data_IF_051011070932
#
_entry.id   IF_051011070932
#
_cell.length_a   1.000
_cell.length_b   1.000
_cell.length_c   1.000
_cell.angle_alpha   90.00
_cell.angle_beta   90.00
_cell.angle_gamma   90.00
#
_symmetry.space_group_name_H-M   'P 1'
#
loop_
_entity.id
_entity.type
_entity.pdbx_description
1 polymer ?
#
# COMPACT_ATOMS: atom_id res chain seq x y z
N UNK A 1 -17.37 -9.65 37.31
CA UNK A 1 -16.18 -10.47 37.00
C UNK A 1 -15.99 -9.79 38.68
N UNK A 2 -14.51 -10.59 38.82
CA UNK A 2 -13.68 -9.77 40.24
C UNK A 2 -13.34 -8.35 39.56
N UNK A 3 -13.21 -7.73 40.71
CA UNK A 3 -12.44 -6.16 40.69
C UNK A 3 -10.61 -6.44 40.53
N UNK A 4 -10.27 -7.86 40.90
CA UNK A 4 -8.97 -7.84 40.86
C UNK A 4 -8.65 -9.58 40.45
N UNK A 5 -7.45 -9.87 39.68
CA UNK A 5 -7.40 -10.71 39.19
C UNK A 5 -6.03 -11.27 39.72
N UNK A 6 -5.32 -12.96 40.01
CA UNK A 6 -4.29 -13.22 40.05
C UNK A 6 -3.41 -13.39 38.88
N UNK A 7 -2.25 -12.85 38.82
CA UNK A 7 -1.62 -12.92 37.70
C UNK A 7 -0.18 -13.65 38.30
N UNK A 8 0.53 -14.18 37.26
CA UNK A 8 1.97 -14.60 37.22
C UNK A 8 3.05 -14.11 36.11
N UNK A 9 4.19 -13.35 36.36
CA UNK A 9 5.12 -13.52 35.25
C UNK A 9 5.94 -14.76 35.82
N UNK A 10 6.35 -15.46 34.93
CA UNK A 10 7.89 -16.57 34.79
C UNK A 10 7.34 -17.17 36.46
N UNK A 11 8.79 -17.13 37.05
CA UNK A 11 8.74 -17.83 38.04
C UNK A 11 8.59 -17.27 39.62
N UNK A 12 8.27 -16.05 39.34
CA UNK A 12 7.48 -14.83 40.30
C UNK A 12 6.70 -15.35 40.77
N UNK A 13 6.26 -15.15 42.27
CA UNK A 13 4.98 -14.98 43.26
C UNK A 13 4.02 -14.69 42.12
N UNK A 14 2.56 -15.35 42.01
CA UNK A 14 1.24 -14.72 41.86
C UNK A 14 0.86 -13.37 42.44
N UNK A 15 0.90 -12.37 41.91
CA UNK A 15 0.37 -11.26 42.36
C UNK A 15 -1.17 -10.50 42.19
N UNK A 16 -1.60 -10.23 42.73
CA UNK A 16 -2.91 -9.49 42.41
C UNK A 16 -3.05 -8.08 41.64
N UNK A 17 -3.40 -7.91 40.14
CA UNK A 17 -3.95 -6.34 39.25
C UNK A 17 -4.99 -6.23 39.27
N UNK A 18 -5.19 -5.20 39.30
CA UNK A 18 -6.87 -4.58 39.38
C UNK A 18 -7.51 -4.78 38.14
N UNK A 19 -8.55 -4.92 37.73
CA UNK A 19 -9.37 -4.81 36.21
C UNK A 19 -10.22 -3.86 36.34
N UNK A 20 -10.38 -2.59 36.89
CA UNK A 20 -10.80 -1.61 37.43
C UNK A 20 -10.50 -0.37 35.58
N UNK A 21 -11.70 -0.23 34.60
CA UNK A 21 -11.21 0.07 34.10
C UNK A 21 -10.50 -0.42 33.39
N UNK A 22 -10.28 -1.46 32.50
CA UNK A 22 -10.01 -3.03 31.62
C UNK A 22 -10.99 -3.14 30.82
N UNK A 23 -11.29 -3.31 29.88
CA UNK A 23 -12.73 -3.86 28.96
C UNK A 23 -11.80 -4.94 28.78
N UNK A 24 -10.49 -5.04 27.73
CA UNK A 24 -10.10 -6.17 27.32
C UNK A 24 -8.89 -6.62 28.15
N UNK A 25 -8.42 -7.97 27.45
CA UNK A 25 -7.16 -8.62 27.72
C UNK A 25 -6.06 -7.48 27.05
N UNK A 26 -6.33 -7.34 26.58
CA UNK A 26 -5.12 -6.09 26.15
C UNK A 26 -4.72 -4.55 27.55
N UNK A 27 -5.95 -4.01 27.68
CA UNK A 27 -5.65 -3.03 28.65
C UNK A 27 -5.44 -3.90 30.16
N UNK A 28 -5.82 -4.94 30.00
CA UNK A 28 -5.68 -5.62 31.63
C UNK A 28 -4.02 -6.28 31.63
N UNK A 29 -3.45 -6.15 30.06
CA UNK A 29 -2.00 -6.30 30.04
C UNK A 29 -1.45 -4.95 30.39
N UNK A 30 -2.06 -3.83 30.00
CA UNK A 30 -1.02 -2.65 30.30
C UNK A 30 -1.16 -2.26 32.10
N UNK A 31 -2.38 -2.51 32.69
CA UNK A 31 -2.51 -2.65 34.29
C UNK A 31 -1.44 -3.58 34.49
N UNK A 32 -1.25 -4.68 34.00
CA UNK A 32 -0.22 -5.74 34.90
C UNK A 32 1.35 -5.32 34.67
N UNK A 33 1.47 -4.93 33.21
CA UNK A 33 2.60 -3.92 32.79
C UNK A 33 2.94 -2.90 33.94
N UNK A 34 1.96 -2.06 34.62
CA UNK A 34 2.42 -1.06 35.30
C UNK A 34 2.50 -1.49 36.76
N UNK A 35 1.72 -2.65 36.99
CA UNK A 35 1.95 -3.13 38.38
C UNK A 35 3.35 -4.02 38.71
N UNK A 36 3.80 -4.97 37.46
CA UNK A 36 4.48 -5.50 37.52
C UNK A 36 6.04 -4.52 36.86
N UNK A 37 6.26 -3.36 36.84
CA UNK A 37 7.67 -2.26 35.93
C UNK A 37 8.70 -2.85 36.31
N UNK A 38 8.80 -3.27 37.41
CA UNK A 38 10.61 -3.46 38.29
C UNK A 38 10.98 -4.34 37.54
N UNK A 39 9.94 -5.81 37.15
CA UNK A 39 10.62 -6.82 35.98
C UNK A 39 10.07 -6.83 34.66
N UNK A 40 9.61 -5.37 33.82
CA UNK A 40 8.89 -5.29 32.99
C UNK A 40 9.38 -3.91 31.58
N UNK A 41 10.59 -3.37 32.95
CA UNK A 41 10.45 -1.91 32.24
C UNK A 41 10.82 -1.33 30.73
N UNK A 42 11.59 -2.17 30.40
CA UNK A 42 11.97 -2.79 28.79
C UNK A 42 11.33 -3.10 27.58
N UNK A 43 9.62 -3.94 28.18
CA UNK A 43 9.00 -5.04 27.45
C UNK A 43 7.51 -4.18 27.08
N UNK A 44 7.76 -3.78 26.06
CA UNK A 44 6.62 -3.41 24.61
C UNK A 44 5.51 -4.17 25.23
N UNK A 45 4.18 -3.73 26.02
CA UNK A 45 2.74 -4.85 25.85
C UNK A 45 2.51 -5.33 24.58
N UNK A 46 2.66 -4.92 23.71
CA UNK A 46 2.61 -6.01 22.19
C UNK A 46 3.03 -6.81 22.37
N UNK A 47 4.38 -7.26 23.25
CA UNK A 47 5.31 -8.61 23.52
C UNK A 47 4.85 -9.16 24.73
N UNK A 48 3.54 -8.48 25.29
CA UNK A 48 3.14 -9.59 26.44
C UNK A 48 2.18 -10.44 26.29
N UNK A 49 1.95 -11.96 26.44
CA UNK A 49 0.83 -12.42 25.99
C UNK A 49 0.09 -13.05 28.06
N UNK A 50 -0.93 -13.07 28.02
CA UNK A 50 -1.80 -13.34 29.01
C UNK A 50 -2.36 -15.43 28.84
N UNK A 51 -2.41 -16.53 29.36
CA UNK A 51 -2.85 -17.41 29.48
C UNK A 51 -3.19 -18.04 30.58
N UNK A 52 -4.27 -19.03 30.57
CA UNK A 52 -5.02 -19.54 32.11
C UNK A 52 -4.20 -20.80 32.91
N UNK A 53 -2.94 -21.01 31.72
CA UNK A 53 -2.32 -22.27 32.23
C UNK A 53 -1.09 -21.73 32.22
N UNK A 54 0.37 -22.30 32.84
CA UNK A 54 1.51 -22.13 32.67
C UNK A 54 2.11 -23.01 31.43
N UNK A 55 2.52 -22.50 30.32
CA UNK A 55 3.20 -23.02 29.29
C UNK A 55 1.97 -22.73 28.01
N UNK A 56 0.47 -22.49 28.66
CA UNK A 56 -0.25 -22.47 27.39
C UNK A 56 -0.46 -21.42 26.26
N UNK A 57 -1.63 -21.54 25.62
CA UNK A 57 -2.11 -20.88 24.26
C UNK A 57 -2.40 -19.40 24.97
N UNK A 58 -1.92 -18.45 24.42
CA UNK A 58 -2.17 -16.92 24.70
C UNK A 58 -3.48 -16.96 24.17
N UNK A 59 -4.02 -16.39 25.34
CA UNK A 59 -5.52 -15.34 25.46
C UNK A 59 -5.45 -14.20 24.66
N UNK A 60 -6.62 -14.22 23.75
CA UNK A 60 -6.58 -12.98 22.55
C UNK A 60 -6.65 -11.59 22.92
N UNK A 61 -5.95 -10.77 23.19
CA UNK A 61 -5.64 -9.39 23.33
C UNK A 61 -6.95 -8.48 23.46
N UNK A 62 -7.80 -8.42 22.48
CA UNK A 62 -9.11 -8.33 22.33
C UNK A 62 -10.27 -9.15 22.87
N UNK A 63 -9.90 -9.78 23.33
CA UNK A 63 -10.99 -10.53 24.15
C UNK A 63 -11.17 -9.66 25.30
N UNK A 64 -12.92 -9.75 25.28
CA UNK A 64 -13.38 -9.02 26.60
C UNK A 64 -12.83 -9.87 27.80
N UNK A 65 -12.85 -9.13 29.21
CA UNK A 65 -12.66 -9.65 30.64
C UNK A 65 -13.26 -10.91 31.14
N UNK A 66 -14.44 -10.84 30.65
CA UNK A 66 -15.81 -11.56 30.84
C UNK A 66 -16.00 -12.59 30.48
N UNK A 67 -14.90 -13.30 29.43
CA UNK A 67 -15.21 -14.18 28.39
C UNK A 67 -13.62 -15.11 29.02
N UNK A 68 -12.59 -14.11 29.69
CA UNK A 68 -11.76 -15.25 30.27
C UNK A 68 -12.35 -16.58 30.96
N UNK A 69 -13.05 -16.74 31.63
CA UNK A 69 -13.49 -17.75 32.59
C UNK A 69 -14.01 -19.47 31.41
N UNK A 70 -13.90 -18.58 30.14
CA UNK A 70 -14.68 -19.70 28.93
C UNK A 70 -13.49 -20.01 28.58
N UNK A 71 -12.44 -19.44 28.18
CA UNK A 71 -10.78 -19.64 27.90
C UNK A 71 -10.23 -21.35 28.42
N UNK A 72 -9.95 -22.52 27.17
CA UNK A 72 -9.90 -23.38 27.71
C UNK A 72 -8.35 -23.53 28.88
N UNK A 73 -8.46 -24.71 29.94
CA UNK A 73 -7.70 -24.45 30.91
C UNK A 73 -7.84 -23.49 31.91
N UNK A 74 -8.92 -22.51 32.02
CA UNK A 74 -9.29 -21.70 32.69
C UNK A 74 -10.05 -22.30 34.38
N UNK A 75 -9.50 -22.31 35.08
CA UNK A 75 -9.60 -22.80 36.31
C UNK A 75 -9.84 -21.67 37.54
N UNK A 76 -10.71 -21.43 38.61
CA UNK A 76 -10.84 -20.19 39.37
C UNK A 76 -9.74 -19.21 40.05
N UNK A 77 -10.01 -18.16 39.71
CA UNK A 77 -8.57 -17.33 39.61
C UNK A 77 -8.28 -16.94 40.78
N UNK A 78 -7.29 -18.04 41.52
CA UNK A 78 -7.01 -17.47 43.19
C UNK A 78 -5.48 -17.35 43.07
N UNK A 79 -4.89 -17.35 44.27
CA UNK A 79 -3.04 -17.54 44.28
C UNK A 79 -2.32 -18.60 43.57
N UNK A 80 -3.22 -19.70 43.95
CA UNK A 80 -2.89 -21.10 43.36
C UNK A 80 -2.74 -21.39 42.08
N UNK A 81 -4.30 -20.99 41.42
CA UNK A 81 -4.30 -20.72 39.95
C UNK A 81 -4.03 -19.58 39.41
N UNK A 82 -3.34 -18.83 39.51
CA UNK A 82 -2.95 -17.29 38.62
C UNK A 82 -3.03 -17.24 36.88
N UNK A 83 -3.86 -16.30 36.38
CA UNK A 83 -3.17 -16.38 34.63
C UNK A 83 -1.32 -16.02 34.57
N UNK A 84 -1.19 -16.59 33.24
CA UNK A 84 0.16 -16.43 33.41
C UNK A 84 0.61 -15.31 32.33
N UNK A 85 1.73 -14.55 32.74
CA UNK A 85 2.34 -13.31 31.72
C UNK A 85 3.35 -14.05 31.32
N UNK A 86 3.30 -13.95 30.36
CA UNK A 86 4.92 -13.99 29.08
C UNK A 86 5.21 -12.90 28.54
N UNK A 87 6.60 -12.76 28.11
CA UNK A 87 7.38 -12.48 27.12
C UNK A 87 7.69 -13.00 26.09
N UNK A 88 6.73 -12.64 24.70
CA UNK A 88 7.04 -13.08 23.46
C UNK A 88 8.41 -12.53 22.81
N UNK A 89 8.99 -12.99 22.66
CA UNK A 89 10.44 -13.16 21.64
C UNK A 89 9.99 -13.13 20.33
N UNK A 90 9.98 -12.52 19.53
CA UNK A 90 9.19 -12.71 18.21
C UNK A 90 9.92 -14.03 17.63
N UNK A 91 8.60 -14.75 17.74
CA UNK A 91 8.89 -15.78 16.78
C UNK A 91 7.53 -16.51 16.88
N UNK A 92 6.59 -16.35 16.37
CA UNK A 92 4.63 -16.49 16.62
C UNK A 92 4.97 -17.70 16.10
N UNK A 93 4.83 -19.18 17.06
CA UNK A 93 4.41 -20.27 16.35
C UNK A 93 3.64 -20.51 17.62
N UNK A 94 2.26 -20.37 16.45
CA UNK A 94 0.82 -20.84 17.40
C UNK A 94 0.88 -22.59 16.92
N UNK A 95 0.26 -23.41 17.68
CA UNK A 95 -0.56 -24.43 17.00
C UNK A 95 -1.74 -23.81 18.17
N UNK A 96 -2.86 -23.93 17.65
CA UNK A 96 -3.51 -25.35 17.05
C UNK A 96 -5.16 -24.99 16.51
N UNK A 97 -5.13 -23.86 15.25
CA UNK A 97 -6.03 -24.27 14.36
C UNK A 97 -5.58 -23.13 13.54
N UNK A 98 -5.60 -23.27 11.84
CA UNK A 98 -5.18 -22.17 11.13
C UNK A 98 -6.21 -21.48 11.11
N UNK A 99 -6.33 -19.72 11.54
CA UNK A 99 -6.68 -18.72 11.22
C UNK A 99 -6.74 -18.21 10.02
N UNK A 100 -8.25 -18.47 9.11
CA UNK A 100 -7.90 -18.68 7.79
C UNK A 100 -9.26 -16.95 7.66
N UNK A 101 -8.71 -16.04 6.98
CA UNK A 101 -9.23 -14.88 6.25
C UNK A 101 -9.72 -15.44 4.94
N UNK A 102 -10.69 -14.96 4.38
CA UNK A 102 -10.85 -15.47 2.49
C UNK A 102 -11.58 -13.81 2.49
N UNK A 103 -10.34 -13.29 1.74
CA UNK A 103 -11.05 -11.97 0.50
C UNK A 103 -11.99 -12.81 -0.39
N UNK A 104 -13.48 -12.31 -0.52
CA UNK A 104 -14.28 -12.72 -1.54
C UNK A 104 -15.16 -11.43 -1.64
N UNK A 105 -14.99 -11.29 -3.47
CA UNK A 105 -15.81 -10.19 -4.20
C UNK A 105 -15.90 -10.27 -5.31
N UNK A 106 -16.13 -9.01 -6.23
CA UNK A 106 -16.52 -8.97 -7.53
C UNK A 106 -15.31 -7.93 -8.49
N UNK A 107 -15.52 -8.07 -9.13
CA UNK A 107 -14.89 -6.47 -9.62
C UNK A 107 -15.56 -6.74 -11.54
N UNK A 108 -16.80 -5.49 -11.58
CA UNK A 108 -17.35 -5.18 -12.95
C UNK A 108 -16.69 -4.59 -13.99
N UNK A 109 -16.76 -4.72 -15.02
CA UNK A 109 -15.76 -4.03 -15.99
C UNK A 109 -14.28 -4.47 -16.03
N UNK A 110 -14.29 -5.93 -15.52
CA UNK A 110 -13.12 -6.73 -15.14
C UNK A 110 -12.17 -6.95 -16.61
N UNK A 111 -13.07 -7.30 -17.56
CA UNK A 111 -12.48 -7.52 -19.12
C UNK A 111 -11.55 -6.83 -19.51
N UNK A 112 -11.10 -5.61 -18.88
CA UNK A 112 -9.99 -5.05 -19.33
C UNK A 112 -8.76 -5.77 -19.20
N UNK A 113 -7.53 -5.67 -20.36
CA UNK A 113 -6.17 -6.04 -20.74
C UNK A 113 -5.49 -5.66 -19.17
N UNK A 114 -4.49 -6.62 -18.17
CA UNK A 114 -3.75 -6.72 -16.67
C UNK A 114 -4.59 -6.63 -16.10
N UNK A 115 -5.79 -6.57 -15.98
CA UNK A 115 -6.80 -6.88 -14.56
C UNK A 115 -6.45 -7.90 -14.07
N UNK A 116 -6.95 -9.08 -14.08
CA UNK A 116 -6.31 -10.39 -13.69
C UNK A 116 -4.85 -10.83 -13.52
N UNK A 117 -4.52 -10.19 -14.29
CA UNK A 117 -2.79 -10.62 -14.05
C UNK A 117 -2.50 -9.65 -12.84
N UNK A 118 -2.98 -8.07 -12.98
CA UNK A 118 -2.90 -7.18 -11.72
C UNK A 118 -3.23 -8.22 -10.60
N UNK A 119 -3.90 -8.60 -10.28
CA UNK A 119 -4.78 -9.17 -8.71
C UNK A 119 -4.12 -10.66 -8.72
N UNK A 120 -2.92 -11.52 -9.55
CA UNK A 120 -2.01 -12.28 -9.42
C UNK A 120 -1.08 -11.41 -8.85
N UNK A 121 -0.60 -10.39 -9.11
CA UNK A 121 0.58 -9.75 -8.33
C UNK A 121 -0.10 -9.54 -7.43
N UNK A 122 -1.17 -8.62 -7.05
CA UNK A 122 -1.55 -8.58 -5.34
C UNK A 122 -1.68 -9.21 -4.31
N UNK A 123 -2.33 -10.80 -4.93
CA UNK A 123 -2.34 -11.67 -4.26
C UNK A 123 -0.98 -12.38 -3.99
N UNK A 124 -0.09 -12.26 -4.43
CA UNK A 124 1.72 -12.72 -4.13
C UNK A 124 1.96 -11.38 -3.05
N UNK A 125 1.80 -10.40 -3.42
CA UNK A 125 2.13 -9.29 -2.58
C UNK A 125 2.50 -9.28 -1.21
N UNK A 126 1.09 -9.85 -1.22
CA UNK A 126 -0.10 -9.75 -0.12
C UNK A 126 -0.19 -11.33 0.42
N UNK A 127 0.52 -11.94 -0.01
CA UNK A 127 0.77 -13.20 0.62
C UNK A 127 -0.80 -14.27 0.96
N UNK A 128 -1.34 -14.54 -0.45
CA UNK A 128 -2.58 -14.83 -0.25
C UNK A 128 -2.13 -16.50 -1.18
N UNK A 129 -3.05 -17.18 -0.73
CA UNK A 129 -2.95 -18.93 -1.23
C UNK A 129 -4.38 -19.12 -1.60
N UNK A 130 -4.36 -20.60 -2.26
CA UNK A 130 -5.10 -21.40 -2.79
C UNK A 130 -5.98 -21.88 -1.60
N UNK A 131 -7.57 -21.83 -2.17
CA UNK A 131 -8.01 -22.86 -1.25
C UNK A 131 -7.80 -24.77 -1.37
N UNK A 132 -7.94 -25.11 -0.01
CA UNK A 132 -7.24 -26.90 -0.41
C UNK A 132 -9.04 -27.38 -0.44
N UNK A 133 -8.96 -27.87 -1.95
CA UNK A 133 -10.64 -28.31 -2.08
C UNK A 133 -9.93 -29.97 -2.89
N UNK A 134 -11.04 -30.67 -2.07
CA UNK A 134 -10.63 -32.50 -2.71
C UNK A 134 -10.23 -32.44 -3.97
N UNK A 135 -9.45 -32.45 -4.45
CA UNK A 135 -8.92 -32.57 -6.27
C UNK A 135 -9.00 -31.37 -6.85
N UNK A 136 -9.66 -30.49 -6.38
CA UNK A 136 -9.75 -29.04 -7.55
C UNK A 136 -8.81 -27.59 -6.70
N UNK A 137 -7.97 -27.16 -7.73
CA UNK A 137 -7.46 -26.05 -7.61
C UNK A 137 -8.34 -25.06 -8.20
N UNK A 138 -8.96 -24.22 -7.21
CA UNK A 138 -10.12 -23.95 -7.87
C UNK A 138 -8.99 -22.28 -8.28
N UNK A 139 -9.96 -21.76 -9.58
CA UNK A 139 -9.15 -20.07 -9.59
C UNK A 139 -9.31 -19.12 -8.54
N UNK A 140 -8.17 -18.67 -8.11
CA UNK A 140 -8.64 -17.14 -6.98
C UNK A 140 -9.26 -16.00 -7.88
N UNK A 141 -9.13 -16.03 -9.70
CA UNK A 141 -9.50 -14.95 -10.61
C UNK A 141 -10.00 -15.40 -11.56
N UNK A 142 -11.68 -15.90 -11.30
CA UNK A 142 -11.78 -16.37 -12.17
C UNK A 142 -13.61 -15.46 -13.09
N UNK A 143 -13.74 -15.43 -14.09
CA UNK A 143 -14.39 -14.82 -15.19
C UNK A 143 -15.60 -15.50 -14.62
N UNK A 144 -16.83 -14.97 -14.70
CA UNK A 144 -18.64 -15.46 -14.98
C UNK A 144 -18.85 -14.41 -16.42
N UNK A 145 -19.94 -15.43 -16.53
CA UNK A 145 -20.62 -15.38 -18.02
C UNK A 145 -20.54 -14.36 -18.18
N UNK A 146 -21.01 -13.01 -17.44
CA UNK A 146 -20.96 -11.61 -18.04
C UNK A 146 -20.25 -11.16 -17.76
N UNK A 147 -18.49 -11.07 -17.63
CA UNK A 147 -17.44 -10.39 -17.74
C UNK A 147 -16.63 -9.97 -15.98
N UNK A 148 -17.24 -10.03 -15.42
CA UNK A 148 -17.53 -9.78 -14.26
C UNK A 148 -16.46 -10.81 -13.62
N UNK A 149 -15.15 -10.51 -12.64
CA UNK A 149 -13.99 -10.95 -12.09
C UNK A 149 -14.50 -11.23 -10.86
N UNK A 150 -14.79 -12.56 -10.41
CA UNK A 150 -14.75 -13.26 -9.01
C UNK A 150 -13.59 -13.68 -8.48
N UNK A 151 -13.35 -12.74 -7.29
CA UNK A 151 -12.31 -12.83 -6.38
C UNK A 151 -12.63 -13.91 -5.29
N UNK A 152 -11.76 -14.89 -4.75
CA UNK A 152 -11.50 -15.75 -3.91
C UNK A 152 -10.04 -16.18 -3.60
N UNK A 153 -9.48 -15.60 -1.90
CA UNK A 153 -8.21 -15.51 -2.12
C UNK A 153 -8.31 -15.99 -0.64
N UNK A 154 -6.82 -16.52 0.14
CA UNK A 154 -7.53 -16.89 1.40
C UNK A 154 -5.66 -16.17 2.00
N UNK A 155 -6.11 -16.00 3.58
CA UNK A 155 -4.53 -15.28 4.16
C UNK A 155 -4.22 -16.20 5.08
N UNK A 156 -3.42 -16.09 5.97
CA UNK A 156 -2.96 -16.91 7.38
C UNK A 156 -2.84 -15.80 8.49
N UNK A 157 -3.72 -14.32 7.59
CA UNK A 157 -3.24 -13.27 8.82
C UNK A 157 -3.99 -11.93 8.15
N UNK A 158 -5.27 -11.59 9.32
CA UNK A 158 -6.04 -10.40 8.50
C UNK A 158 -5.66 -9.69 8.03
N UNK A 159 -4.52 -9.44 8.61
CA UNK A 159 -3.64 -7.58 8.33
C UNK A 159 -3.32 -7.62 6.68
N UNK A 160 -3.13 -8.99 6.08
CA UNK A 160 -2.86 -9.16 4.84
C UNK A 160 -3.63 -8.95 4.06
N UNK A 161 -4.60 -9.87 4.46
CA UNK A 161 -6.34 -10.21 3.60
C UNK A 161 -7.18 -8.15 3.60
N UNK A 162 -6.86 -7.57 4.57
CA UNK A 162 -7.00 -6.07 4.62
C UNK A 162 -6.55 -5.39 3.71
N UNK A 163 -5.29 -5.16 3.41
CA UNK A 163 -4.18 -4.54 2.87
C UNK A 163 -4.10 -5.03 1.71
N UNK A 164 -4.65 -6.54 1.17
CA UNK A 164 -4.60 -6.72 -0.58
C UNK A 164 -6.52 -6.27 -0.68
N UNK A 165 -7.43 -6.25 0.54
CA UNK A 165 -8.44 -5.41 0.27
C UNK A 165 -8.60 -3.44 -0.07
N UNK A 166 -7.54 -3.30 0.28
CA UNK A 166 -7.47 -1.86 0.66
C UNK A 166 -7.00 -1.40 -1.26
N UNK A 167 -5.95 -2.39 -1.62
CA UNK A 167 -4.82 -2.30 -2.70
C UNK A 167 -5.90 -2.17 -3.97
N UNK A 168 -6.56 -3.52 -3.83
CA UNK A 168 -7.84 -3.65 -4.75
C UNK A 168 -8.77 -2.46 -5.22
N UNK A 169 -9.21 -1.95 -3.86
CA UNK A 169 -10.36 -0.80 -3.69
C UNK A 169 -9.07 0.56 -4.28
N UNK A 170 -7.84 0.70 -3.63
CA UNK A 170 -6.90 1.92 -4.53
C UNK A 170 -6.93 1.97 -6.09
N UNK A 171 -7.04 0.34 -6.84
CA UNK A 171 -6.31 0.13 -8.07
C UNK A 171 -7.40 0.58 -9.13
N UNK A 172 -8.64 0.29 -8.20
CA UNK A 172 -10.04 0.19 -9.46
C UNK A 172 -11.18 0.95 -9.40
N UNK A 173 -10.97 1.75 -7.75
CA UNK A 173 -12.00 2.84 -7.14
C UNK A 173 -11.38 4.25 -7.78
N UNK A 174 -10.66 4.20 -8.03
CA UNK A 174 -10.29 5.93 -8.36
C UNK A 174 -10.37 5.75 -10.35
N UNK A 175 -10.93 4.74 -10.61
CA UNK A 175 -11.20 4.83 -12.05
C UNK A 175 -12.52 5.58 -12.13
N UNK A 176 -12.33 6.79 -12.88
CA UNK A 176 -13.46 7.42 -13.38
C UNK A 176 -15.36 7.33 -13.06
N UNK A 177 -16.01 8.48 -12.63
CA UNK A 177 -17.28 8.48 -11.99
C UNK A 177 -18.56 7.89 -13.55
N UNK A 178 -17.68 7.55 -14.48
CA UNK A 178 -17.73 6.74 -15.85
C UNK A 178 -18.02 5.43 -16.00
N UNK A 179 -17.06 4.88 -15.31
CA UNK A 179 -16.32 3.22 -15.31
C UNK A 179 -17.49 2.67 -14.67
N UNK A 180 -17.94 1.35 -15.59
CA UNK A 180 -18.58 0.35 -15.37
C UNK A 180 -17.57 -0.36 -14.07
N UNK A 181 -16.76 -0.27 -13.96
CA UNK A 181 -15.94 -0.96 -12.60
C UNK A 181 -15.95 -0.65 -11.63
N UNK A 182 -16.86 -1.45 -11.43
CA UNK A 182 -17.40 -1.64 -9.55
C UNK A 182 -16.88 -2.92 -8.77
N UNK A 183 -16.03 -2.30 -7.51
CA UNK A 183 -15.67 -3.49 -7.03
C UNK A 183 -16.52 -3.56 -5.56
N UNK A 184 -16.53 -4.91 -5.25
CA UNK A 184 -17.30 -5.08 -4.01
C UNK A 184 -16.19 -6.55 -3.78
N UNK A 185 -15.85 -6.18 -2.32
CA UNK A 185 -14.91 -7.34 -1.59
C UNK A 185 -14.95 -7.26 -0.56
N UNK A 186 -14.54 -8.57 0.33
CA UNK A 186 -15.48 -8.48 1.97
C UNK A 186 -13.97 -9.41 2.35
N UNK A 187 -13.31 -9.21 3.66
CA UNK A 187 -12.65 -9.93 3.97
C UNK A 187 -13.38 -10.67 5.37
N UNK A 188 -13.27 -12.10 5.48
CA UNK A 188 -14.30 -12.34 6.36
C UNK A 188 -13.35 -13.78 6.87
N UNK A 189 -13.65 -13.95 8.22
CA UNK A 189 -12.93 -14.88 8.98
C UNK A 189 -13.60 -16.49 8.53
N UNK A 190 -12.88 -17.41 7.84
CA UNK A 190 -13.16 -18.74 7.56
C UNK A 190 -12.70 -20.07 8.24
N UNK A 191 -13.61 -20.37 9.01
CA UNK A 191 -13.11 -21.46 10.01
C UNK A 191 -13.12 -22.99 9.13
N UNK A 192 -13.63 -23.05 7.96
CA UNK A 192 -13.73 -23.94 7.16
C UNK A 192 -12.84 -24.08 6.07
N UNK A 193 -12.20 -23.13 5.94
CA UNK A 193 -11.20 -22.77 4.84
C UNK A 193 -10.20 -23.44 5.02
N UNK A 194 -9.08 -24.23 4.02
CA UNK A 194 -7.86 -24.94 4.39
C UNK A 194 -7.02 -24.12 3.22
N UNK A 195 -5.45 -23.54 3.74
CA UNK A 195 -4.60 -23.55 3.06
C UNK A 195 -4.15 -24.07 2.15
N UNK A 196 -4.36 -23.55 0.45
CA UNK A 196 -3.33 -24.45 -0.33
C UNK A 196 -1.66 -24.33 -0.80
N UNK A 197 -1.01 -24.03 -1.54
CA UNK A 197 0.07 -23.34 -1.82
C UNK A 197 -0.14 -22.29 -2.58
N UNK A 198 0.57 -20.87 -1.93
CA UNK A 198 0.71 -19.53 -2.28
C UNK A 198 0.45 -19.30 -3.64
N UNK A 199 -0.60 -18.28 -3.46
CA UNK A 199 -0.55 -17.69 -5.28
C UNK A 199 0.62 -16.86 -5.63
N UNK A 200 1.42 -17.12 -6.83
CA UNK A 200 2.37 -16.64 -7.48
C UNK A 200 1.87 -15.90 -8.51
N UNK A 201 2.27 -14.92 -9.11
CA UNK A 201 2.08 -14.32 -10.48
C UNK A 201 2.52 -15.25 -11.45
N UNK A 202 3.10 -16.07 -11.57
CA UNK A 202 3.76 -17.48 -12.38
C UNK A 202 2.64 -18.35 -12.21
N UNK A 203 1.44 -18.00 -11.97
CA UNK A 203 -0.14 -18.95 -11.88
C UNK A 203 -0.62 -18.27 -12.65
N UNK A 204 -0.49 -17.65 -12.99
CA UNK A 204 -1.43 -16.73 -14.19
C UNK A 204 -0.91 -17.20 -15.58
N UNK A 205 -2.48 -18.11 -15.96
CA UNK A 205 -2.39 -18.34 -17.39
C UNK A 205 -3.51 -17.86 -18.08
N UNK A 206 -2.69 -17.29 -19.63
CA UNK A 206 -3.55 -15.90 -20.14
C UNK A 206 -4.65 -17.24 -20.84
N UNK A 207 -5.70 -17.07 -20.84
CA UNK A 207 -6.99 -17.61 -21.38
C UNK A 207 -8.00 -16.82 -22.17
N UNK A 208 -8.26 -17.41 -23.24
CA UNK A 208 -8.89 -16.51 -24.35
C UNK A 208 -9.87 -15.40 -23.94
N UNK A 209 -10.63 -15.59 -23.04
CA UNK A 209 -11.38 -14.18 -22.03
C UNK A 209 -10.55 -13.62 -21.44
N UNK A 210 -9.47 -13.74 -20.96
CA UNK A 210 -8.99 -12.94 -20.70
C UNK A 210 -8.38 -11.70 -21.57
N UNK A 211 -8.64 -10.28 -22.47
CA UNK A 211 -8.02 -9.84 -23.00
C UNK A 211 -6.39 -9.84 -22.94
N UNK A 212 -5.59 -10.23 -24.46
CA UNK A 212 -4.39 -10.83 -24.18
C UNK A 212 -3.66 -9.65 -23.46
N UNK A 213 -2.07 -9.62 -22.95
CA UNK A 213 -2.01 -8.60 -23.19
C UNK A 213 -0.49 -9.01 -24.14
N UNK A 214 -1.16 -9.07 -25.28
CA UNK A 214 -0.56 -8.07 -26.67
C UNK A 214 -0.44 -6.97 -25.82
N UNK A 215 0.85 -6.58 -26.07
CA UNK A 215 0.81 -5.05 -25.57
C UNK A 215 0.40 -4.46 -26.84
N UNK A 216 -0.94 -3.97 -26.46
CA UNK A 216 -1.03 -2.48 -27.53
C UNK A 216 0.27 -1.87 -26.87
N UNK A 217 1.59 -2.19 -27.60
CA UNK A 217 2.34 -1.39 -27.25
C UNK A 217 1.92 -0.05 -27.44
N UNK A 218 1.12 0.61 -25.92
CA UNK A 218 1.23 2.20 -26.44
C UNK A 218 3.08 2.23 -25.99
N UNK A 219 3.19 2.64 -26.92
CA UNK A 219 4.47 3.03 -27.45
C UNK A 219 4.53 4.34 -26.63
N UNK A 220 6.05 4.03 -25.38
CA UNK A 220 6.34 4.95 -24.67
C UNK A 220 6.13 4.93 -23.38
N UNK A 221 5.77 3.04 -22.59
CA UNK A 221 5.87 3.57 -20.96
C UNK A 221 7.16 2.29 -21.23
N UNK A 222 7.92 2.86 -20.64
CA UNK A 222 9.70 2.36 -20.07
C UNK A 222 9.30 2.57 -18.63
N UNK A 223 9.09 0.51 -17.89
CA UNK A 223 8.95 0.66 -16.13
C UNK A 223 10.28 0.98 -16.12
N UNK A 224 10.33 1.67 -15.20
CA UNK A 224 11.77 1.91 -14.26
C UNK A 224 11.86 0.57 -13.21
N UNK A 225 13.05 0.24 -12.61
CA UNK A 225 13.66 -0.21 -11.65
C UNK A 225 13.84 0.37 -10.62
N UNK A 226 13.31 0.15 -9.62
CA UNK A 226 13.48 0.41 -8.41
C UNK A 226 15.25 0.92 -8.15
N UNK A 227 15.90 0.00 -8.87
CA UNK A 227 17.66 0.08 -8.84
C UNK A 227 18.13 1.85 -9.90
N UNK A 228 17.34 1.94 -10.67
CA UNK A 228 17.72 3.05 -11.69
C UNK A 228 18.00 4.60 -11.29
N UNK A 229 18.86 4.98 -12.31
CA UNK A 229 19.53 6.08 -11.59
C UNK A 229 18.26 6.77 -11.40
N UNK A 230 17.42 7.55 -12.74
CA UNK A 230 16.13 8.00 -12.73
C UNK A 230 14.93 8.04 -11.78
N UNK A 231 14.81 6.70 -11.08
CA UNK A 231 14.44 6.49 -9.64
C UNK A 231 14.50 7.27 -8.49
N UNK A 232 16.76 6.73 -8.51
CA UNK A 232 16.50 7.37 -7.14
C UNK A 232 16.94 8.49 -6.86
N UNK A 233 17.01 8.83 -8.26
CA UNK A 233 17.22 10.71 -8.10
C UNK A 233 16.56 11.76 -8.56
N UNK A 234 15.43 11.20 -9.30
CA UNK A 234 13.86 12.29 -9.95
C UNK A 234 12.92 11.84 -9.49
N UNK A 235 12.45 11.06 -8.42
CA UNK A 235 11.26 10.59 -8.36
C UNK A 235 10.48 11.54 -7.51
N UNK A 236 9.23 11.50 -7.41
CA UNK A 236 8.56 12.76 -6.73
C UNK A 236 8.10 11.88 -5.34
N UNK A 237 7.38 10.92 -5.84
CA UNK A 237 6.33 9.90 -4.28
C UNK A 237 7.32 9.48 -3.79
N UNK A 238 6.61 8.80 -2.56
CA UNK A 238 7.78 7.62 -1.34
C UNK A 238 7.68 6.57 -1.68
N UNK A 239 8.58 5.82 -1.26
CA UNK A 239 9.19 4.67 -1.86
C UNK A 239 7.82 4.05 -1.54
N UNK A 240 7.36 3.69 -0.77
CA UNK A 240 5.99 2.89 0.12
C UNK A 240 4.91 3.22 -1.17
N UNK A 241 4.73 3.91 -1.87
CA UNK A 241 4.31 3.58 -3.17
C UNK A 241 4.60 3.07 -4.43
N UNK A 242 6.24 2.82 -4.25
CA UNK A 242 6.58 2.09 -5.38
C UNK A 242 6.40 0.18 -5.02
N UNK A 243 5.84 -0.44 -4.29
CA UNK A 243 5.92 -1.77 -3.84
C UNK A 243 5.86 -2.68 -5.33
N UNK A 244 5.89 -4.03 -5.11
CA UNK A 244 6.23 -5.22 -5.72
C UNK A 244 4.94 -5.22 -6.75
N UNK A 245 3.75 -4.37 -6.47
CA UNK A 245 2.39 -4.23 -7.29
C UNK A 245 2.63 -2.92 -8.14
N UNK A 246 3.97 -1.85 -7.92
CA UNK A 246 3.79 -0.70 -8.95
C UNK A 246 5.00 -0.40 -8.89
N UNK A 247 4.99 -0.50 -10.01
CA UNK A 247 6.85 -0.15 -10.41
C UNK A 247 6.62 1.76 -10.90
N UNK A 248 7.79 2.12 -10.83
CA UNK A 248 7.75 3.47 -11.36
C UNK A 248 7.57 3.09 -13.09
N UNK A 249 7.36 4.54 -13.12
CA UNK A 249 7.48 4.84 -15.00
C UNK A 249 8.04 5.94 -15.14
N UNK A 250 8.85 6.11 -16.65
CA UNK A 250 9.28 7.47 -16.89
C UNK A 250 8.35 7.99 -17.59
N UNK A 251 8.37 8.80 -16.61
CA UNK A 251 7.52 9.87 -17.06
C UNK A 251 8.14 11.25 -17.85
N UNK A 252 7.85 11.39 -19.47
CA UNK A 252 8.78 12.81 -19.95
C UNK A 252 8.53 14.07 -19.84
N UNK A 253 9.03 14.90 -19.42
CA UNK A 253 8.66 16.29 -19.57
C UNK A 253 8.33 17.26 -20.54
N UNK A 254 9.33 16.79 -21.83
CA UNK A 254 9.27 16.87 -22.86
C UNK A 254 8.96 15.56 -23.84
N UNK A 255 7.15 15.27 -24.31
CA UNK A 255 7.00 14.46 -24.96
C UNK A 255 8.28 13.60 -25.94
N UNK A 256 7.78 12.02 -26.03
CA UNK A 256 8.67 10.78 -26.12
C UNK A 256 8.45 11.49 -27.78
N UNK A 257 6.92 11.01 -28.30
CA UNK A 257 6.84 11.83 -29.98
C UNK A 257 7.60 12.63 -30.77
N UNK A 258 7.96 13.78 -29.52
CA UNK A 258 8.75 15.15 -29.84
C UNK A 258 10.29 14.94 -30.12
N UNK A 259 10.62 14.03 -28.98
CA UNK A 259 12.11 13.56 -28.85
C UNK A 259 12.47 12.95 -30.48
N UNK A 260 11.52 11.99 -30.26
CA UNK A 260 11.77 11.07 -31.69
C UNK A 260 11.80 11.85 -32.83
N UNK A 261 10.85 11.83 -33.52
CA UNK A 261 10.64 12.86 -34.61
C UNK A 261 11.21 14.19 -34.53
N UNK A 262 11.25 15.40 -33.69
CA UNK A 262 11.57 16.46 -33.99
C UNK A 262 13.23 16.76 -33.65
N UNK A 263 13.61 17.12 -35.06
CA UNK A 263 15.02 17.91 -34.83
C UNK A 263 15.63 18.41 -33.34
N UNK A 264 14.57 19.91 -32.85
CA UNK A 264 14.81 20.17 -31.97
C UNK A 264 15.24 19.83 -30.40
N UNK A 265 14.28 18.55 -30.08
CA UNK A 265 13.74 18.21 -29.03
C UNK A 265 15.41 16.50 -29.00
N UNK A 266 15.67 16.21 -30.51
CA UNK A 266 16.08 14.43 -30.01
C UNK A 266 17.61 14.46 -29.06
N UNK A 267 17.99 15.39 -28.69
CA UNK A 267 18.48 15.57 -27.77
C UNK A 267 18.20 15.09 -26.65
N UNK A 268 17.10 15.04 -26.45
CA UNK A 268 16.21 14.80 -24.94
C UNK A 268 15.58 13.37 -25.04
N UNK A 269 16.02 12.76 -25.97
CA UNK A 269 15.30 11.77 -26.03
C UNK A 269 15.53 10.08 -25.39
N UNK A 270 16.59 10.42 -24.61
CA UNK A 270 17.59 9.13 -23.69
C UNK A 270 17.94 10.08 -22.53
N UNK A 271 17.83 11.15 -22.69
CA UNK A 271 18.16 12.47 -21.24
C UNK A 271 17.36 12.18 -20.22
N UNK A 272 18.26 11.90 -19.16
CA UNK A 272 17.57 11.83 -17.99
C UNK A 272 17.42 13.08 -16.91
N UNK A 273 17.62 14.35 -17.44
CA UNK A 273 16.93 15.13 -17.42
C UNK A 273 15.68 15.41 -17.87
N UNK A 274 15.21 14.67 -18.46
CA UNK A 274 14.11 14.85 -19.35
C UNK A 274 12.76 13.75 -18.57
N UNK A 275 13.15 13.39 -17.48
CA UNK A 275 12.36 12.31 -16.90
C UNK A 275 11.87 12.31 -15.43
N UNK A 276 10.98 12.03 -15.43
CA UNK A 276 10.36 11.56 -13.73
C UNK A 276 10.30 10.34 -13.51
N UNK A 277 10.31 10.17 -12.54
CA UNK A 277 10.16 8.38 -12.37
C UNK A 277 9.02 8.69 -10.93
N UNK A 278 7.47 8.40 -11.60
CA UNK A 278 6.52 7.99 -10.87
C UNK A 278 5.53 7.11 -11.22
N UNK A 279 4.86 7.01 -10.20
CA UNK A 279 3.94 5.70 -10.67
C UNK A 279 2.70 5.99 -11.26
N UNK A 280 2.16 4.98 -12.17
CA UNK A 280 1.22 4.98 -13.12
C UNK A 280 -0.07 5.98 -13.01
N UNK A 281 -0.11 6.09 -11.90
CA UNK A 281 -1.77 7.15 -11.02
C UNK A 281 -0.52 8.38 -11.20
N UNK A 282 0.20 8.63 -10.46
CA UNK A 282 0.58 10.31 -10.81
C UNK A 282 1.21 10.39 -12.04
N UNK A 283 1.65 9.70 -12.67
CA UNK A 283 2.06 10.02 -14.15
C UNK A 283 0.73 10.45 -15.12
N UNK A 284 -0.04 9.83 -14.86
CA UNK A 284 -1.28 10.09 -15.37
C UNK A 284 -2.16 11.41 -15.00
N UNK A 285 -2.02 11.62 -14.12
CA UNK A 285 -2.41 13.03 -13.41
C UNK A 285 -1.67 13.98 -13.84
N UNK A 286 -0.26 13.88 -14.28
CA UNK A 286 0.80 14.71 -14.72
C UNK A 286 0.98 14.73 -16.37
N UNK A 287 0.45 14.05 -17.01
CA UNK A 287 0.44 13.96 -18.22
C UNK A 287 -1.18 14.08 -18.83
N UNK A 288 -2.00 14.52 -18.21
CA UNK A 288 -3.11 14.72 -18.38
C UNK A 288 -4.22 13.65 -18.86
N UNK A 289 -3.79 12.01 -18.56
CA UNK A 289 -4.49 11.08 -19.28
C UNK A 289 -5.13 10.22 -18.57
N UNK A 290 -5.84 11.13 -17.08
CA UNK A 290 -6.81 10.75 -16.42
C UNK A 290 -7.92 10.16 -17.30
N UNK A 291 -8.77 9.24 -17.15
CA UNK A 291 -9.99 9.03 -18.11
C UNK A 291 -11.49 9.78 -17.88
N UNK A 292 -10.76 11.29 -18.17
CA UNK A 292 -12.38 12.22 -18.52
C UNK A 292 -12.34 12.77 -19.82
N UNK A 293 -13.52 13.32 -20.01
CA UNK A 293 -13.84 14.54 -20.78
C UNK A 293 -12.78 15.51 -21.11
N UNK A 294 -12.06 16.41 -20.03
CA UNK A 294 -11.57 17.26 -19.90
C UNK A 294 -9.74 16.59 -19.31
N UNK A 295 -9.12 16.97 -20.46
CA UNK A 295 -7.77 16.36 -20.45
C UNK A 295 -6.97 17.37 -19.39
N UNK A 296 -6.90 17.84 -18.03
CA UNK A 296 -6.97 18.94 -17.38
C UNK A 296 -5.51 18.19 -16.52
N UNK A 297 -4.09 18.56 -16.81
CA UNK A 297 -3.26 18.19 -15.73
C UNK A 297 -3.53 18.60 -14.45
N UNK A 298 -3.23 17.87 -13.35
CA UNK A 298 -3.31 18.03 -12.40
C UNK A 298 -2.40 18.46 -10.93
N UNK A 299 -1.09 18.46 -11.74
CA UNK A 299 -0.23 19.19 -10.96
C UNK A 299 0.80 19.67 -11.96
N UNK A 300 1.83 20.59 -11.73
CA UNK A 300 2.87 21.09 -12.63
C UNK A 300 4.48 21.49 -11.09
N UNK A 301 4.92 21.35 -12.06
CA UNK A 301 6.25 21.40 -10.74
C UNK A 301 6.85 22.78 -11.27
N UNK A 302 7.14 23.66 -10.69
CA UNK A 302 8.36 25.11 -10.25
C UNK A 302 9.51 24.77 -9.81
N UNK A 303 11.02 25.48 -10.81
CA UNK A 303 12.28 25.10 -9.88
C UNK A 303 12.00 26.30 -8.85
N UNK A 304 11.98 26.36 -7.22
CA UNK A 304 12.24 26.97 -6.86
C UNK A 304 13.54 27.66 -6.51
N UNK A 305 15.06 26.53 -6.68
CA UNK A 305 16.16 26.64 -5.86
C UNK A 305 17.12 25.69 -6.61
N UNK A 306 17.95 25.64 -7.35
CA UNK A 306 19.38 25.43 -8.00
C UNK A 306 20.52 25.09 -7.01
N UNK A 307 21.29 23.90 -6.52
CA UNK A 307 22.25 23.98 -5.39
C UNK A 307 23.25 24.59 -6.25
N UNK A 308 24.23 25.26 -5.70
CA UNK A 308 25.30 26.06 -6.62
C UNK A 308 26.52 25.07 -6.73
N UNK A 309 26.73 24.44 -5.98
CA UNK A 309 27.54 22.75 -6.45
C UNK A 309 26.94 21.39 -6.45
N UNK A 310 27.69 20.31 -6.87
CA UNK A 310 26.96 19.00 -7.21
C UNK A 310 27.40 18.70 -5.85
N UNK A 311 26.22 17.60 -5.61
CA UNK A 311 26.40 16.98 -4.20
C UNK A 311 27.24 15.54 -3.99
N UNK A 312 27.95 15.29 -3.62
CA UNK A 312 29.20 13.70 -3.02
C UNK A 312 28.00 12.84 -2.76
N UNK A 313 27.45 12.89 -2.32
CA UNK A 313 26.20 11.92 -1.28
C UNK A 313 25.41 11.18 -2.36
N UNK A 314 24.96 12.56 -3.45
CA UNK A 314 24.02 11.92 -4.62
C UNK A 314 24.77 11.50 -5.81
N UNK A 315 25.70 11.08 -5.85
CA UNK A 315 26.28 10.86 -7.22
C UNK A 315 26.46 12.16 -8.01
N UNK A 316 27.23 13.02 -7.40
CA UNK A 316 27.68 14.40 -7.93
C UNK A 316 26.55 15.30 -8.72
N UNK A 317 25.02 15.07 -8.77
CA UNK A 317 24.67 15.54 -9.03
C UNK A 317 23.70 16.87 -8.31
N UNK A 318 23.32 17.71 -9.08
CA UNK A 318 22.67 19.40 -8.39
C UNK A 318 21.34 18.81 -7.87
N UNK A 319 21.04 19.32 -6.96
CA UNK A 319 19.64 19.29 -5.98
C UNK A 319 18.89 20.42 -6.69
N UNK A 320 17.76 20.43 -7.13
CA UNK A 320 16.53 21.19 -7.80
C UNK A 320 15.38 21.01 -6.94
N UNK A 321 15.39 22.07 -6.13
CA UNK A 321 14.37 22.34 -4.76
C UNK A 321 13.23 22.97 -6.20
N UNK A 322 11.86 21.90 -5.96
CA UNK A 322 10.40 21.92 -7.31
C UNK A 322 9.69 22.52 -6.00
N UNK A 323 8.69 23.23 -6.14
CA UNK A 323 7.39 23.82 -5.97
C UNK A 323 6.28 22.89 -7.11
N UNK A 324 5.63 21.96 -5.64
CA UNK A 324 4.49 21.20 -6.43
C UNK A 324 3.09 22.10 -6.45
N UNK A 325 2.69 22.57 -7.64
CA UNK A 325 1.50 23.55 -7.60
C UNK A 325 0.43 22.52 -8.22
N UNK A 326 -0.70 22.50 -7.27
CA UNK A 326 -1.69 21.52 -7.51
C UNK A 326 -2.70 22.34 -8.34
N UNK A 327 -3.54 21.94 -9.18
CA UNK A 327 -4.48 22.73 -9.42
C UNK A 327 -5.54 23.20 -9.09
N UNK A 328 -5.97 22.09 -7.80
CA UNK A 328 -6.67 22.61 -6.58
C UNK A 328 -6.51 22.09 -4.83
N UNK A 329 -7.32 22.79 -4.23
CA UNK A 329 -6.95 22.01 -2.96
C UNK A 329 -7.61 20.86 -2.75
N UNK A 330 -8.17 20.03 -3.37
CA UNK A 330 -8.74 18.79 -3.61
C UNK A 330 -7.86 17.63 -3.73
N UNK A 331 -7.27 17.73 -5.01
CA UNK A 331 -6.06 17.30 -5.62
C UNK A 331 -4.82 17.19 -4.76
N UNK A 332 -4.57 18.43 -4.15
CA UNK A 332 -3.34 18.67 -3.13
C UNK A 332 -3.43 17.46 -2.00
N UNK A 333 -4.70 17.12 -1.65
CA UNK A 333 -5.28 16.12 -0.70
C UNK A 333 -4.54 14.97 -0.69
N UNK A 334 -4.74 14.68 -2.03
CA UNK A 334 -4.69 13.49 -2.87
C UNK A 334 -3.04 12.98 -3.08
N UNK A 335 -2.39 14.56 -3.95
CA UNK A 335 -1.07 14.28 -4.14
C UNK A 335 -0.42 15.00 -2.93
N UNK A 336 -0.26 15.32 -2.06
CA UNK A 336 1.14 15.89 -1.02
C UNK A 336 1.02 14.72 0.05
N UNK A 337 0.19 13.95 0.49
CA UNK A 337 0.70 12.86 1.45
C UNK A 337 1.70 11.86 0.50
N UNK A 338 1.74 11.80 -0.55
CA UNK A 338 2.38 10.87 -1.68
C UNK A 338 3.83 11.42 -1.79
N UNK A 339 4.36 12.69 -1.51
CA UNK A 339 5.32 12.87 -1.78
C UNK A 339 6.26 12.15 -1.07
N UNK A 340 7.86 12.13 -1.34
CA UNK A 340 8.86 11.59 -0.62
C UNK A 340 9.10 12.27 0.88
N UNK A 341 9.90 11.66 1.55
CA UNK A 341 10.46 12.06 2.31
C UNK A 341 11.19 13.30 2.21
N UNK A 342 11.15 14.42 3.23
CA UNK A 342 11.78 15.71 2.73
C UNK A 342 10.83 16.75 2.60
N UNK A 343 9.89 16.07 1.95
CA UNK A 343 8.66 17.23 1.23
C UNK A 343 8.20 17.96 2.46
N UNK A 344 7.90 19.41 2.13
CA UNK A 344 6.79 20.04 2.96
C UNK A 344 6.08 20.44 2.39
N UNK A 345 4.48 21.08 3.08
CA UNK A 345 3.21 21.37 2.81
C UNK A 345 3.73 22.65 2.60
N UNK A 346 3.14 23.86 1.85
CA UNK A 346 3.36 25.49 2.22
C UNK A 346 2.18 25.75 2.16
N UNK A 347 1.06 25.30 1.51
CA UNK A 347 -0.13 25.60 1.91
C UNK A 347 -0.96 24.74 1.25
N UNK A 348 -2.42 25.31 0.75
CA UNK A 348 -3.99 24.33 -0.10
C UNK A 348 -3.64 23.73 -1.35
N UNK A 349 -2.61 24.49 -1.82
CA UNK A 349 -2.44 23.99 -3.30
C UNK A 349 -1.02 24.30 -3.79
N UNK A 350 -0.09 24.47 -3.19
CA UNK A 350 1.59 24.31 -2.66
C UNK A 350 2.40 23.11 -1.94
N UNK A 351 3.34 22.44 -2.66
CA UNK A 351 4.22 21.65 -1.30
C UNK A 351 5.43 21.81 -1.91
N UNK A 352 6.63 21.51 -1.33
CA UNK A 352 7.77 21.63 -1.82
C UNK A 352 8.17 20.23 -2.12
N UNK A 353 8.94 19.86 -3.01
CA UNK A 353 10.08 18.42 -3.04
C UNK A 353 11.03 18.74 -3.92
N UNK A 354 11.90 17.84 -4.21
CA UNK A 354 13.40 17.85 -4.65
C UNK A 354 13.67 16.77 -5.40
N UNK A 355 14.80 16.91 -6.65
CA UNK A 355 15.28 16.09 -7.67
C UNK A 355 16.70 16.27 -7.34
N UNK A 356 17.76 15.34 -7.74
CA UNK A 356 19.00 15.09 -8.14
C UNK A 356 19.04 15.09 -9.84
N UNK A 357 19.65 16.07 -10.12
CA UNK A 357 19.70 16.15 -11.75
C UNK A 357 21.04 15.97 -12.19
N UNK A 358 21.40 15.54 -13.39
CA UNK A 358 22.93 15.88 -13.70
C UNK A 358 22.91 17.34 -14.41
N UNK A 359 22.51 18.03 -14.81
CA UNK A 359 22.11 18.72 -15.73
C UNK A 359 21.09 19.62 -15.56
N UNK A 360 21.47 20.88 -14.80
CA UNK A 360 20.02 21.92 -13.97
C UNK A 360 19.41 22.97 -15.27
N UNK A 361 20.27 22.65 -16.28
CA UNK A 361 20.29 23.95 -17.08
C UNK A 361 19.41 23.08 -18.35
N UNK A 362 18.96 21.87 -18.73
CA UNK A 362 18.64 21.12 -19.79
C UNK A 362 17.34 20.34 -19.07
N UNK A 363 17.62 20.43 -17.51
CA UNK A 363 16.12 19.97 -16.43
C UNK A 363 15.46 21.19 -16.55
N UNK A 364 15.84 22.43 -16.94
CA UNK A 364 15.23 23.66 -17.03
C UNK A 364 14.10 23.85 -18.04
N UNK A 365 15.07 23.44 -19.09
CA UNK A 365 14.39 23.56 -20.60
C UNK A 365 13.29 22.67 -20.55
N UNK A 366 13.26 21.35 -19.64
CA UNK A 366 12.58 20.32 -19.90
C UNK A 366 10.97 20.55 -19.65
N UNK A 367 11.25 21.08 -18.20
CA UNK A 367 10.25 21.30 -16.80
C UNK A 367 9.62 22.64 -17.69
N UNK A 368 10.33 23.43 -18.28
CA UNK A 368 9.24 24.45 -18.51
C UNK A 368 8.58 24.25 -19.87
N UNK A 369 8.94 23.43 -20.43
CA UNK A 369 8.05 23.09 -21.81
C UNK A 369 6.99 22.05 -21.33
N UNK A 370 7.27 21.32 -20.62
CA UNK A 370 6.10 20.66 -20.06
C UNK A 370 5.05 22.08 -18.91
N UNK A 371 5.38 22.67 -18.09
CA UNK A 371 4.60 23.72 -17.40
C UNK A 371 4.10 24.55 -18.52
N UNK A 372 4.36 25.31 -19.96
CA UNK A 372 3.90 25.68 -20.89
C UNK A 372 2.98 25.21 -21.36
N UNK A 373 3.10 23.70 -21.50
CA UNK A 373 1.99 22.56 -22.21
C UNK A 373 0.58 22.57 -20.65
N UNK A 374 1.08 22.64 -19.45
CA UNK A 374 -0.08 22.61 -18.83
C UNK A 374 -1.15 24.10 -18.28
N UNK A 375 0.41 24.45 -18.59
CA UNK A 375 -0.70 26.58 -18.21
C UNK A 375 -1.55 26.52 -19.71
N UNK A 376 -1.33 26.11 -20.38
CA UNK A 376 -2.33 26.21 -22.15
C UNK A 376 -3.34 25.35 -21.49
N UNK A 377 -3.74 24.56 -21.01
CA UNK A 377 -5.09 23.28 -20.40
C UNK A 377 -5.27 23.91 -18.99
N UNK A 378 -4.46 24.76 -18.41
CA UNK A 378 -5.24 25.30 -17.04
C UNK A 378 -6.67 26.37 -17.01
N UNK A 379 -5.16 26.96 -18.36
CA UNK A 379 -6.04 28.42 -19.10
C UNK A 379 -7.28 28.35 -19.82
N UNK A 380 -7.41 26.90 -20.54
CA UNK A 380 -8.20 26.84 -21.44
C UNK A 380 -9.88 27.03 -20.57
N UNK A 381 -10.76 27.96 -20.77
CA UNK A 381 -12.35 27.92 -20.61
C UNK A 381 -12.91 27.05 -22.14
N UNK A 382 -13.42 26.33 -21.80
CA UNK A 382 -14.74 25.68 -22.95
C UNK A 382 -15.58 26.78 -23.14
N UNK A 383 -15.95 26.87 -24.58
CA UNK A 383 -16.90 27.89 -25.20
C UNK A 383 -17.54 26.89 -24.97
N UNK A 384 -18.59 27.45 -24.45
CA UNK A 384 -20.25 26.80 -24.40
C UNK A 384 -20.54 27.52 -25.59
N UNK A 385 -20.87 26.58 -25.92
CA UNK A 385 -21.88 26.85 -27.25
C UNK A 385 -23.02 26.85 -27.43
N UNK A 386 -23.80 27.59 -27.10
CA UNK A 386 -25.61 28.29 -26.74
C UNK A 386 -26.07 27.20 -27.67
#
# INVERSE_FOLDING_TARGET
MASVLWVKLGNYRATQVSTDGCTDVFDFLEACKKKLEPDLDNVSVARLSLSTTEGGEAICPGLPLTEIPSQPGYSINDCDNPLFIRVVNHFYTHPSTPTVWRATGLITGAKQPGCRHWMYRAAQAYAGFYEKRKGIKLNPFSYRDNGTLAITVLFDQRRNAVQFRAAVYEKFSTLSPDSELAVSLSVNYDSKAVLDGTILVAHFIQVDESLSETPKAMSGVTELDTTSTVFRYQRLEDERFFCSLYKANRAHLIEKSLCEKGKRFAKFHDNENNFLALTRQVRSWFEARSNGSEKIPFFKLLIKHVSANQDPANDFRYCVLLTVEAYNAEIARWLFPRLKEGSSVVNDTHAETFVYVLDPEEFRVCISWKNDQIDSLWNFTPQLNE
#
